data_IF_968415047098
#
_entry.id   IF_968415047098
#
_cell.length_a   1.000
_cell.length_b   1.000
_cell.length_c   1.000
_cell.angle_alpha   90.00
_cell.angle_beta   90.00
_cell.angle_gamma   90.00
#
_symmetry.space_group_name_H-M   'P 1'
#
loop_
_entity.id
_entity.type
_entity.pdbx_description
1 polymer ?
#
# COMPACT_ATOMS: atom_id res chain seq x y z
N UNK A 1 43.58 -20.40 -47.98
CA UNK A 1 42.35 -19.67 -48.49
C UNK A 1 42.54 -18.30 -47.36
N UNK A 2 43.24 -17.74 -47.93
CA UNK A 2 42.95 -15.98 -48.43
C UNK A 2 41.72 -15.22 -47.39
N UNK A 3 42.07 -14.44 -46.42
CA UNK A 3 42.80 -13.31 -46.91
C UNK A 3 41.86 -12.63 -47.17
N UNK A 4 41.07 -11.92 -46.71
CA UNK A 4 40.69 -10.38 -47.57
C UNK A 4 40.83 -8.98 -46.20
N UNK A 5 41.83 -8.60 -45.90
CA UNK A 5 41.49 -7.05 -45.32
C UNK A 5 41.38 -5.76 -46.31
N UNK A 6 40.52 -5.01 -46.08
CA UNK A 6 40.67 -3.28 -46.53
C UNK A 6 39.85 -2.76 -45.82
N UNK A 7 39.99 -2.05 -44.87
CA UNK A 7 41.06 -0.22 -45.27
C UNK A 7 40.06 0.44 -45.60
N UNK A 8 39.41 1.42 -45.18
CA UNK A 8 40.31 3.06 -44.75
C UNK A 8 39.77 3.75 -45.60
N UNK A 9 39.88 5.34 -45.41
CA UNK A 9 39.41 6.47 -44.26
C UNK A 9 38.75 7.55 -45.36
N UNK A 10 38.06 8.31 -45.01
CA UNK A 10 37.99 10.07 -45.29
C UNK A 10 38.03 10.81 -44.26
N UNK A 11 39.25 11.27 -43.49
CA UNK A 11 38.79 12.71 -43.11
C UNK A 11 38.39 13.64 -43.79
N UNK A 12 37.26 14.02 -42.54
CA UNK A 12 36.58 16.04 -43.24
C UNK A 12 37.16 16.64 -41.91
N UNK A 13 37.67 17.41 -42.22
CA UNK A 13 37.89 18.46 -41.17
C UNK A 13 37.86 19.72 -42.18
N UNK A 14 36.93 20.90 -41.21
CA UNK A 14 36.15 22.11 -41.56
C UNK A 14 36.11 22.74 -40.48
N UNK A 15 36.97 23.77 -39.25
CA UNK A 15 36.29 25.10 -39.36
C UNK A 15 35.60 25.38 -38.45
N UNK A 16 36.25 26.15 -37.31
CA UNK A 16 36.06 26.80 -36.10
C UNK A 16 34.83 27.85 -36.71
N UNK A 17 33.83 28.36 -35.89
CA UNK A 17 33.03 29.31 -35.74
C UNK A 17 32.77 29.74 -34.63
N UNK A 18 33.46 30.35 -33.80
CA UNK A 18 32.80 31.01 -32.56
C UNK A 18 31.58 31.70 -32.33
N UNK A 19 31.11 31.64 -31.83
CA UNK A 19 29.50 32.67 -31.87
C UNK A 19 29.76 33.01 -30.06
N UNK A 20 30.60 33.99 -30.34
CA UNK A 20 30.22 35.13 -28.75
C UNK A 20 29.18 35.02 -28.29
N UNK A 21 28.16 34.55 -28.18
CA UNK A 21 26.86 34.28 -27.11
C UNK A 21 27.32 35.24 -25.65
N UNK A 22 26.33 36.62 -25.45
CA UNK A 22 26.76 37.28 -24.63
C UNK A 22 25.72 36.37 -23.65
N UNK A 23 26.53 35.72 -21.91
CA UNK A 23 26.17 34.81 -21.39
C UNK A 23 25.13 36.09 -20.14
N UNK A 24 24.11 36.05 -20.41
CA UNK A 24 23.08 37.07 -19.14
C UNK A 24 22.96 36.02 -18.32
N UNK A 25 23.56 36.83 -16.69
CA UNK A 25 23.65 36.04 -15.21
C UNK A 25 22.47 35.86 -15.25
N UNK A 26 21.42 34.80 -15.24
CA UNK A 26 20.37 34.59 -14.65
C UNK A 26 20.65 34.02 -13.19
N UNK A 27 20.31 34.87 -12.36
CA UNK A 27 20.80 34.83 -10.76
C UNK A 27 19.24 34.27 -10.74
N UNK A 28 19.22 32.61 -10.32
CA UNK A 28 18.20 32.13 -9.94
C UNK A 28 17.97 32.06 -8.90
N UNK A 29 17.16 32.73 -7.99
CA UNK A 29 16.69 32.60 -6.62
C UNK A 29 16.14 31.49 -6.43
N UNK A 30 16.10 31.00 -5.56
CA UNK A 30 15.88 29.54 -4.53
C UNK A 30 14.39 29.90 -4.41
N UNK A 31 13.37 29.34 -5.50
CA UNK A 31 11.83 29.12 -4.97
C UNK A 31 11.91 28.62 -3.89
N UNK A 32 12.13 29.01 -2.50
CA UNK A 32 11.26 28.59 -1.28
C UNK A 32 10.01 27.41 -1.56
N UNK A 33 10.13 26.51 -2.25
CA UNK A 33 8.82 25.33 -2.52
C UNK A 33 7.77 25.95 -1.28
N UNK A 34 6.60 26.38 -1.69
CA UNK A 34 5.80 26.85 -0.36
C UNK A 34 5.09 25.27 -0.60
N UNK A 35 4.81 24.23 0.35
CA UNK A 35 3.86 22.84 0.55
C UNK A 35 2.72 23.59 -0.20
N UNK A 36 2.60 22.02 -1.40
CA UNK A 36 1.61 22.63 -2.22
C UNK A 36 0.64 21.93 -1.37
N UNK A 37 -0.95 22.63 -1.60
CA UNK A 37 -2.18 21.79 -0.44
C UNK A 37 -2.32 20.41 -1.15
N UNK A 38 -2.82 19.84 -0.24
CA UNK A 38 -3.08 18.31 -0.64
C UNK A 38 -4.06 17.95 -1.99
N UNK A 39 -3.61 17.00 -2.66
CA UNK A 39 -4.67 17.02 -3.94
C UNK A 39 -5.66 16.53 -3.25
N UNK A 40 -6.93 17.05 -3.58
CA UNK A 40 -8.18 16.61 -3.17
C UNK A 40 -8.65 15.04 -3.38
N UNK A 41 -8.87 14.35 -2.76
CA UNK A 41 -8.96 13.12 -2.34
C UNK A 41 -9.60 12.41 -3.02
N UNK A 42 -9.20 11.52 -3.83
CA UNK A 42 -9.30 10.60 -4.99
C UNK A 42 -10.47 9.46 -4.55
N UNK A 43 -11.39 8.37 -4.87
CA UNK A 43 -12.26 7.77 -4.71
C UNK A 43 -12.43 6.41 -5.88
N UNK A 44 -12.35 4.98 -5.15
CA UNK A 44 -12.60 4.18 -5.81
C UNK A 44 -14.05 3.15 -5.76
N UNK A 45 -14.71 2.67 -6.17
CA UNK A 45 -15.80 2.06 -5.56
C UNK A 45 -16.66 2.32 -4.14
N UNK A 46 -16.94 3.87 -4.11
CA UNK A 46 -17.04 4.63 -2.84
C UNK A 46 -16.01 4.38 -1.66
N UNK A 47 -15.18 4.37 -1.86
CA UNK A 47 -13.87 4.04 -0.59
C UNK A 47 -13.02 5.17 -1.60
N UNK A 48 -12.72 6.67 -0.44
CA UNK A 48 -12.26 7.39 -0.43
C UNK A 48 -10.38 7.15 -0.06
N UNK A 49 -9.78 7.47 -1.13
CA UNK A 49 -8.36 7.20 -1.31
C UNK A 49 -7.42 8.77 -1.09
N UNK A 50 -6.52 8.85 0.29
CA UNK A 50 -5.78 9.76 0.42
C UNK A 50 -4.36 9.42 0.74
N UNK A 51 -3.57 10.63 0.59
CA UNK A 51 -2.16 10.38 -0.06
C UNK A 51 -1.18 10.83 -1.84
N UNK A 52 -0.22 10.54 -1.81
CA UNK A 52 0.41 11.21 -2.92
C UNK A 52 -0.24 10.44 -4.05
N UNK A 53 0.09 11.26 -5.04
CA UNK A 53 -0.55 10.32 -6.96
C UNK A 53 0.16 9.00 -6.60
N UNK A 54 1.20 8.51 -6.36
CA UNK A 54 1.55 7.41 -6.69
C UNK A 54 0.86 6.35 -5.54
N UNK A 55 0.62 6.50 -4.36
CA UNK A 55 0.25 5.97 -3.37
C UNK A 55 -1.42 5.37 -3.88
N UNK A 56 -2.23 6.78 -4.62
CA UNK A 56 -3.61 6.84 -5.30
C UNK A 56 -3.81 5.55 -6.33
N UNK A 57 -2.48 5.79 -7.14
CA UNK A 57 -2.80 5.05 -8.49
C UNK A 57 -2.66 3.58 -7.66
N UNK A 58 -1.81 3.38 -6.90
CA UNK A 58 -1.40 1.92 -6.40
C UNK A 58 -2.73 1.16 -6.10
N UNK A 59 -3.04 2.16 -5.10
CA UNK A 59 -4.24 1.75 -4.24
C UNK A 59 -5.67 1.50 -5.38
N UNK A 60 -5.84 2.03 -6.50
CA UNK A 60 -6.50 1.79 -7.39
C UNK A 60 -6.12 0.77 -8.24
N UNK A 61 -5.01 0.42 -8.40
CA UNK A 61 -4.38 -0.61 -9.34
C UNK A 61 -4.87 -2.58 -8.50
N UNK A 62 -4.69 -1.99 -7.09
CA UNK A 62 -5.12 -3.17 -5.82
C UNK A 62 -6.70 -3.38 -6.06
N UNK A 63 -7.72 -2.24 -5.67
CA UNK A 63 -8.60 -2.01 -5.92
C UNK A 63 -9.85 -2.91 -7.06
N UNK A 64 -8.85 -2.16 -8.13
CA UNK A 64 -9.16 -2.86 -9.56
C UNK A 64 -8.91 -4.59 -9.51
N UNK A 65 -8.06 -5.06 -9.06
CA UNK A 65 -7.47 -6.33 -8.79
C UNK A 65 -8.61 -7.09 -8.12
N UNK A 66 -8.43 -6.58 -7.35
CA UNK A 66 -9.63 -7.47 -6.10
C UNK A 66 -11.21 -7.42 -6.84
N UNK A 67 -11.50 -6.51 -7.49
CA UNK A 67 -13.19 -6.30 -7.87
C UNK A 67 -13.19 -7.19 -9.23
N UNK A 68 -12.17 -7.30 -10.09
CA UNK A 68 -12.19 -8.41 -11.12
C UNK A 68 -11.51 -9.65 -11.14
N UNK A 69 -11.24 -9.90 -9.64
CA UNK A 69 -10.61 -11.47 -9.33
C UNK A 69 -11.13 -11.96 -8.59
N UNK A 70 -12.09 -10.84 -7.50
CA UNK A 70 -12.41 -11.52 -5.79
C UNK A 70 -13.38 -10.28 -5.79
N UNK A 71 -14.80 -10.75 -6.54
CA UNK A 71 -15.54 -9.44 -6.46
C UNK A 71 -16.38 -9.56 -5.33
N UNK A 72 -16.44 -10.60 -4.11
CA UNK A 72 -17.52 -10.62 -3.20
C UNK A 72 -16.13 -10.13 -2.10
N UNK A 73 -14.59 -10.13 -2.18
CA UNK A 73 -13.71 -9.55 -1.03
C UNK A 73 -14.03 -8.16 -1.45
N UNK A 74 -13.90 -7.56 -2.63
CA UNK A 74 -14.39 -6.51 -2.71
C UNK A 74 -15.85 -5.49 -2.01
N UNK A 75 -16.66 -6.65 -2.50
CA UNK A 75 -17.86 -6.23 -1.74
C UNK A 75 -18.07 -5.73 -0.53
N UNK A 76 -17.28 -6.72 0.30
CA UNK A 76 -16.61 -6.80 1.70
C UNK A 76 -16.21 -6.06 1.90
N UNK A 77 -14.95 -4.96 1.00
CA UNK A 77 -14.41 -3.89 1.32
C UNK A 77 -14.86 -2.69 1.42
N UNK A 78 -15.87 -2.58 0.27
CA UNK A 78 -16.73 -1.36 0.61
C UNK A 78 -17.48 -1.15 1.36
N UNK A 79 -18.01 -2.88 1.91
CA UNK A 79 -18.85 -2.42 3.19
C UNK A 79 -18.39 -1.94 4.56
N UNK A 80 -16.91 -2.31 4.89
CA UNK A 80 -16.27 -2.19 6.18
C UNK A 80 -15.21 -1.58 6.24
N UNK A 81 -14.64 -0.80 4.72
CA UNK A 81 -13.67 0.16 4.24
C UNK A 81 -14.00 1.59 3.69
N UNK A 82 -14.11 2.99 4.34
CA UNK A 82 -14.53 4.08 3.72
C UNK A 82 -13.43 4.42 3.70
N UNK A 83 -12.15 4.75 4.36
CA UNK A 83 -11.03 5.62 3.77
C UNK A 83 -9.87 4.62 3.79
N UNK A 84 -9.33 4.70 2.40
CA UNK A 84 -7.40 4.04 2.39
C UNK A 84 -6.68 5.08 2.74
N UNK A 85 -5.45 5.38 3.60
CA UNK A 85 -4.95 6.61 3.45
C UNK A 85 -3.52 6.08 3.88
N UNK A 86 -2.63 7.41 2.72
CA UNK A 86 -1.00 6.89 2.95
C UNK A 86 -0.34 7.53 4.42
N UNK A 87 0.49 6.14 5.22
CA UNK A 87 0.23 6.94 6.66
C UNK A 87 1.90 6.66 6.55
N UNK A 88 2.49 6.91 7.93
CA UNK A 88 3.71 5.76 8.14
C UNK A 88 3.48 4.21 8.56
N UNK A 89 2.72 4.63 9.22
CA UNK A 89 2.26 2.71 9.85
C UNK A 89 1.06 1.96 8.67
N UNK A 90 0.94 1.08 9.25
CA UNK A 90 -0.35 -0.14 8.53
C UNK A 90 -1.03 -0.58 9.67
N UNK A 91 -2.41 -0.07 9.25
CA UNK A 91 -3.26 -0.70 10.87
C UNK A 91 -4.76 0.16 10.11
N UNK A 92 -5.71 -1.12 10.64
CA UNK A 92 -7.24 -0.88 10.22
C UNK A 92 -7.51 0.44 11.80
N UNK A 93 -8.01 1.36 11.62
CA UNK A 93 -8.95 1.99 12.40
C UNK A 93 -10.31 1.52 12.12
N UNK A 94 -10.91 0.92 12.96
CA UNK A 94 -12.24 0.46 12.65
C UNK A 94 -13.13 1.04 13.73
N UNK A 95 -13.31 2.04 14.39
CA UNK A 95 -13.68 2.63 15.33
C UNK A 95 -14.16 4.06 14.59
N UNK A 96 -13.73 4.29 13.59
CA UNK A 96 -13.61 5.78 13.04
C UNK A 96 -15.14 5.52 12.14
N UNK A 97 -15.27 6.63 11.87
CA UNK A 97 -16.67 6.88 11.37
C UNK A 97 -16.72 7.62 9.49
N UNK A 98 -15.99 7.54 8.79
CA UNK A 98 -15.95 6.18 8.69
C UNK A 98 -14.53 5.04 8.72
N UNK A 99 -14.35 3.42 9.05
CA UNK A 99 -13.61 3.09 8.94
C UNK A 99 -12.08 3.48 8.38
N UNK A 100 -11.21 3.70 9.04
CA UNK A 100 -10.08 3.95 7.72
C UNK A 100 -9.16 2.73 7.84
N UNK A 101 -8.28 2.57 6.73
CA UNK A 101 -7.39 1.98 6.59
C UNK A 101 -5.96 2.62 6.31
N UNK A 102 -5.24 2.60 7.68
CA UNK A 102 -3.81 3.56 7.35
C UNK A 102 -2.52 2.67 6.77
N UNK A 103 -2.04 3.21 6.03
CA UNK A 103 -0.98 2.22 4.98
C UNK A 103 0.38 3.11 5.14
N UNK A 104 1.50 2.54 5.45
CA UNK A 104 2.96 2.35 4.87
C UNK A 104 3.34 2.58 3.75
N UNK A 105 4.30 2.97 3.33
CA UNK A 105 4.55 2.69 1.45
C UNK A 105 5.13 1.26 1.77
N UNK A 106 6.39 0.89 2.77
CA UNK A 106 6.35 -0.43 2.75
C UNK A 106 5.54 -1.58 2.81
N UNK A 107 4.56 -1.52 2.71
CA UNK A 107 3.41 -2.34 2.33
C UNK A 107 2.36 -1.96 0.82
N UNK A 108 2.77 -0.71 0.64
CA UNK A 108 1.32 -0.12 -0.26
C UNK A 108 2.17 -0.51 -1.45
N UNK A 109 3.71 -0.48 -1.89
CA UNK A 109 4.70 -0.65 -2.59
C UNK A 109 5.38 -1.88 -2.81
N UNK A 110 5.03 -2.64 -2.12
CA UNK A 110 5.64 -3.88 -2.23
C UNK A 110 5.59 -5.19 -3.14
N UNK A 111 4.25 -5.05 -3.82
CA UNK A 111 3.77 -5.56 -5.07
C UNK A 111 1.80 -5.27 -5.01
N UNK A 112 1.38 -4.99 -6.16
CA UNK A 112 -0.25 -4.90 -6.17
C UNK A 112 -1.27 -6.10 -5.22
N UNK A 113 -0.62 -7.47 -5.89
CA UNK A 113 -1.11 -8.46 -5.04
C UNK A 113 -1.36 -8.72 -3.92
N UNK A 114 0.05 -8.13 -3.04
CA UNK A 114 0.57 -8.25 -1.81
C UNK A 114 -0.58 -7.11 -0.90
N UNK A 115 -0.45 -5.93 -1.99
CA UNK A 115 -1.48 -4.71 -0.99
C UNK A 115 -2.81 -5.04 -1.16
N UNK A 116 -3.32 -5.62 -2.38
CA UNK A 116 -4.82 -6.00 -2.45
C UNK A 116 -4.95 -6.92 -1.63
N UNK A 117 -4.21 -7.87 -1.11
CA UNK A 117 -4.58 -9.00 -0.22
C UNK A 117 -4.56 -8.28 1.30
N UNK A 118 -3.61 -6.93 1.62
CA UNK A 118 -3.65 -6.51 2.90
C UNK A 118 -4.74 -5.69 2.86
N UNK A 119 -5.61 -5.10 2.36
CA UNK A 119 -6.92 -4.29 2.24
C UNK A 119 -7.82 -5.43 2.57
N UNK A 120 -8.00 -6.48 2.31
CA UNK A 120 -9.03 -7.68 2.65
C UNK A 120 -8.55 -8.47 3.98
N UNK A 121 -7.42 -7.98 4.59
CA UNK A 121 -7.01 -8.44 5.85
C UNK A 121 -7.59 -7.28 6.77
N UNK A 122 -7.64 -6.25 6.17
CA UNK A 122 -7.88 -5.08 7.37
C UNK A 122 -9.42 -4.68 7.50
N UNK A 123 -10.17 -4.92 6.18
CA UNK A 123 -11.32 -5.22 5.90
C UNK A 123 -12.03 -6.18 6.68
N UNK A 124 -11.53 -7.59 7.49
CA UNK A 124 -11.82 -8.40 8.25
C UNK A 124 -12.07 -7.76 9.41
N UNK A 125 -10.49 -6.62 10.03
CA UNK A 125 -10.75 -6.32 11.76
C UNK A 125 -11.86 -5.49 11.59
N UNK A 126 -12.03 -4.58 10.46
CA UNK A 126 -13.18 -3.69 10.89
C UNK A 126 -14.87 -4.75 10.56
N UNK A 127 -14.64 -5.14 9.95
CA UNK A 127 -16.09 -6.00 10.00
C UNK A 127 -16.22 -7.12 11.44
N UNK A 128 -15.55 -7.26 11.78
CA UNK A 128 -15.22 -8.05 13.04
C UNK A 128 -15.75 -7.33 14.41
N UNK A 129 -15.29 -5.82 14.37
CA UNK A 129 -15.56 -4.64 15.36
C UNK A 129 -17.01 -4.73 15.06
N UNK A 130 -17.36 -4.52 13.56
CA UNK A 130 -18.90 -4.18 13.28
C UNK A 130 -19.60 -5.04 13.57
N UNK A 131 -19.86 -6.19 13.86
CA UNK A 131 -20.44 -7.53 14.14
C UNK A 131 -20.22 -7.44 15.57
N UNK A 132 -18.92 -6.99 16.25
CA UNK A 132 -18.98 -6.87 17.65
C UNK A 132 -20.39 -5.96 18.28
N UNK A 133 -20.43 -4.97 17.29
CA UNK A 133 -21.29 -3.41 17.76
C UNK A 133 -22.41 -4.08 17.88
N UNK A 134 -23.17 -5.11 16.63
CA UNK A 134 -24.59 -5.36 16.45
C UNK A 134 -24.72 -6.21 17.34
N UNK A 135 -24.10 -7.40 17.67
CA UNK A 135 -24.70 -8.43 18.39
C UNK A 135 -24.64 -7.47 19.91
N UNK A 136 -23.76 -6.26 20.86
CA UNK A 136 -23.73 -5.90 21.71
C UNK A 136 -23.97 -4.12 21.91
N UNK A 137 -25.38 -3.90 21.21
CA UNK A 137 -25.88 -2.41 21.02
C UNK A 137 -25.38 -1.90 22.41
N UNK A 138 -24.60 -1.11 22.11
CA UNK A 138 -24.19 -0.15 23.22
C UNK A 138 -23.10 -0.32 24.33
N UNK A 139 -22.55 -1.71 24.30
CA UNK A 139 -21.36 -1.97 24.81
C UNK A 139 -20.37 -1.46 24.39
N UNK A 140 -18.86 -1.12 25.17
CA UNK A 140 -17.62 -1.32 24.38
C UNK A 140 -17.26 -2.12 23.87
N UNK A 141 -16.15 -1.82 22.44
CA UNK A 141 -16.13 -3.01 21.65
C UNK A 141 -14.46 -3.59 22.66
N UNK A 142 -14.57 -4.76 23.12
CA UNK A 142 -12.70 -4.88 23.47
C UNK A 142 -12.14 -5.29 22.56
N UNK A 143 -10.61 -5.11 22.55
CA UNK A 143 -9.42 -5.09 21.66
C UNK A 143 -9.87 -6.56 20.83
N UNK A 144 -9.94 -7.54 21.87
CA UNK A 144 -9.94 -8.94 21.71
C UNK A 144 -10.75 -9.47 20.50
N UNK A 145 -11.90 -8.44 20.29
CA UNK A 145 -13.25 -9.09 19.73
C UNK A 145 -12.78 -8.44 18.19
N UNK A 146 -11.66 -8.08 17.67
CA UNK A 146 -11.33 -7.65 16.65
C UNK A 146 -9.40 -7.85 16.29
N UNK A 147 -9.16 -7.85 16.82
CA UNK A 147 -7.35 -7.60 17.32
C UNK A 147 -7.24 -8.90 18.41
N UNK A 148 -5.65 -9.07 18.33
CA UNK A 148 -4.73 -10.21 19.13
C UNK A 148 -4.72 -11.47 18.17
N UNK A 149 -3.84 -12.20 19.13
CA UNK A 149 -3.26 -13.56 17.37
C UNK A 149 -3.87 -14.49 17.42
N UNK A 150 -5.14 -15.02 17.85
CA UNK A 150 -6.28 -15.75 17.30
C UNK A 150 -6.96 -14.89 15.94
N UNK A 151 -7.54 -13.38 16.52
CA UNK A 151 -7.66 -12.62 14.99
C UNK A 151 -7.24 -12.60 14.17
N UNK A 152 -6.00 -12.31 14.43
CA UNK A 152 -4.55 -12.24 13.49
C UNK A 152 -4.74 -13.14 12.80
N UNK A 153 -4.56 -14.31 12.82
CA UNK A 153 -4.35 -15.64 12.47
C UNK A 153 -5.84 -15.90 11.76
N UNK A 154 -6.81 -15.63 12.19
CA UNK A 154 -8.04 -15.59 11.46
C UNK A 154 -8.24 -14.70 10.06
N UNK A 155 -7.71 -13.28 10.18
CA UNK A 155 -6.89 -12.22 9.10
C UNK A 155 -6.51 -12.76 8.13
N UNK A 156 -4.81 -13.60 8.45
CA UNK A 156 -3.97 -13.78 8.19
C UNK A 156 -4.85 -15.16 6.82
N UNK A 157 -5.46 -15.51 7.77
CA UNK A 157 -6.17 -17.26 6.71
C UNK A 157 -7.06 -16.26 5.64
N UNK A 158 -7.87 -15.47 5.84
CA UNK A 158 -8.39 -15.02 4.69
C UNK A 158 -8.10 -13.91 3.90
N UNK A 159 -6.77 -13.38 4.25
CA UNK A 159 -5.86 -12.79 3.44
C UNK A 159 -4.64 -13.53 2.08
N UNK A 160 -4.59 -14.79 2.65
CA UNK A 160 -4.30 -15.91 1.99
C UNK A 160 -5.24 -16.65 1.28
N UNK A 161 -6.22 -16.68 1.46
CA UNK A 161 -7.76 -17.15 0.02
C UNK A 161 -7.47 -16.35 -0.73
N UNK A 162 -7.19 -14.48 -0.41
CA UNK A 162 -7.48 -13.63 -1.41
C UNK A 162 -6.52 -13.68 -2.07
N UNK A 163 -5.25 -13.91 -1.77
CA UNK A 163 -3.97 -13.59 -2.59
C UNK A 163 -3.86 -14.78 -3.87
N UNK A 164 -4.45 -16.46 -2.89
CA UNK A 164 -4.53 -17.01 -4.16
C UNK A 164 -5.76 -16.42 -5.18
N UNK A 165 -6.32 -16.05 -4.87
CA UNK A 165 -7.80 -15.69 -5.93
C UNK A 165 -7.56 -14.97 -6.76
N UNK A 166 -6.77 -13.69 -6.48
CA UNK A 166 -6.03 -13.00 -7.21
C UNK A 166 -4.91 -13.26 -7.64
N UNK A 167 -4.25 -13.88 -7.78
CA UNK A 167 -2.78 -14.74 -8.88
C UNK A 167 -1.59 -13.94 -7.85
N UNK A 168 -1.70 -14.29 -6.89
CA UNK A 168 -0.10 -13.63 -6.00
C UNK A 168 0.75 -14.41 -6.39
N UNK A 169 1.97 -14.22 -6.83
CA UNK A 169 3.28 -14.68 -6.33
C UNK A 169 3.63 -15.97 -5.10
N UNK A 170 3.49 -17.20 -5.84
CA UNK A 170 3.77 -18.22 -4.63
C UNK A 170 4.38 -18.08 -3.52
N UNK A 171 5.76 -16.89 -3.51
CA UNK A 171 6.53 -16.44 -2.49
C UNK A 171 5.82 -15.70 -1.29
N UNK A 172 4.68 -14.90 -1.92
CA UNK A 172 3.63 -13.77 -1.09
C UNK A 172 2.65 -15.18 -0.51
N UNK A 173 2.37 -16.26 -1.08
CA UNK A 173 1.72 -17.09 -0.85
C UNK A 173 2.00 -18.32 0.38
N UNK A 174 3.30 -18.57 0.18
CA UNK A 174 4.60 -19.30 1.42
C UNK A 174 4.49 -18.29 2.62
N UNK A 175 4.89 -17.27 2.37
CA UNK A 175 5.35 -16.26 3.16
C UNK A 175 3.77 -16.30 4.35
N UNK A 176 2.79 -15.82 3.38
CA UNK A 176 1.66 -16.06 3.77
C UNK A 176 1.20 -16.90 4.88
N UNK A 177 1.50 -18.24 4.34
CA UNK A 177 1.07 -19.74 4.64
C UNK A 177 2.11 -19.93 5.98
N UNK A 178 2.65 -19.13 6.24
CA UNK A 178 3.87 -19.42 7.24
C UNK A 178 3.62 -18.48 8.56
N UNK A 179 2.86 -17.66 8.57
CA UNK A 179 2.26 -17.11 9.76
C UNK A 179 1.63 -17.51 10.65
N UNK A 180 1.34 -17.71 11.76
CA UNK A 180 0.70 -17.96 13.03
C UNK A 180 0.05 -17.37 13.64
N UNK A 181 -0.07 -15.25 13.60
CA UNK A 181 -0.54 -14.65 14.06
C UNK A 181 -0.01 -13.92 15.04
N UNK A 182 1.72 -14.57 15.74
CA UNK A 182 2.04 -13.68 16.96
C UNK A 182 3.38 -12.36 15.99
N UNK A 183 3.09 -12.23 14.47
CA UNK A 183 3.56 -11.09 14.14
C UNK A 183 3.48 -9.99 14.89
N UNK A 184 2.72 -9.57 15.39
CA UNK A 184 2.13 -8.75 16.15
C UNK A 184 2.04 -8.56 17.34
N UNK A 185 2.58 -9.63 18.05
CA UNK A 185 3.15 -9.79 19.30
C UNK A 185 4.37 -9.46 19.26
N UNK A 186 4.95 -8.40 19.38
CA UNK A 186 6.66 -8.02 19.54
C UNK A 186 7.20 -8.37 21.17
N UNK A 187 6.71 -8.28 22.36
CA UNK A 187 7.14 -8.28 23.92
C UNK A 187 6.83 -9.96 23.85
N UNK A 188 5.79 -10.93 23.40
CA UNK A 188 5.82 -12.15 23.27
C UNK A 188 4.64 -12.53 24.91
N UNK A 189 3.72 -10.98 25.18
CA UNK A 189 2.52 -11.63 26.19
C UNK A 189 1.46 -12.54 25.89
N UNK A 190 1.16 -12.43 24.43
CA UNK A 190 0.05 -13.27 23.67
C UNK A 190 -1.01 -12.72 23.69
N UNK A 191 -1.15 -11.06 23.47
CA UNK A 191 -1.64 -10.02 22.97
C UNK A 191 -1.11 -9.21 21.55
N UNK A 192 -2.05 -8.55 21.36
CA UNK A 192 -1.42 -7.75 20.08
C UNK A 192 -2.27 -5.99 20.24
N UNK A 193 -1.75 -5.24 20.65
CA UNK A 193 -2.33 -4.23 21.38
C UNK A 193 -0.99 -2.61 20.91
N UNK A 194 -1.47 -1.53 21.71
CA UNK A 194 -1.41 -0.68 21.53
C UNK A 194 0.31 -0.23 21.18
N UNK A 195 1.07 -1.31 22.80
CA UNK A 195 2.16 -1.18 23.31
C UNK A 195 3.09 -2.03 21.67
N UNK A 196 2.45 -3.00 21.31
CA UNK A 196 3.06 -3.60 19.93
C UNK A 196 3.21 -2.88 18.80
N UNK A 197 2.37 -2.39 18.50
CA UNK A 197 1.84 -1.12 17.10
C UNK A 197 3.43 0.07 17.22
N UNK A 198 3.42 0.33 18.48
CA UNK A 198 4.53 1.74 19.06
C UNK A 198 5.71 1.25 18.88
N UNK A 199 6.25 -0.33 19.02
CA UNK A 199 7.43 -0.62 19.13
C UNK A 199 7.74 -1.31 17.96
N UNK A 200 6.64 -1.30 17.01
CA UNK A 200 6.89 -1.99 15.48
C UNK A 200 8.15 -1.17 14.64
N UNK A 201 9.07 -1.81 14.01
CA UNK A 201 10.24 -1.39 13.41
C UNK A 201 9.81 -1.10 11.96
N UNK A 202 8.45 -0.24 11.52
CA UNK A 202 8.29 -0.20 10.07
C UNK A 202 9.11 -0.03 9.64
#
# INVERSE_FOLDING_TARGET
MNSMKSRFPILFWFILTACMGLSIPVTSTPQTLLPMPPSPPSSYGGIEIRGEDQFVAQTIAALTLLEQKAPDTFQKIQTYVGIIEQGEHSGMWAWEVPPRYEVGDSTAFFSITWYASTIAHDATHSELYTQYQIAHPGEPVPDSAFGGVEIERFCIGYQLEVARRIGAPQSEIDYLSSLDGTHCDLDNDGDCDWEDYQNRNW
#
